data_IF_707009372043
#
_entry.id   IF_707009372043
#
_cell.length_a   1.000
_cell.length_b   1.000
_cell.length_c   1.000
_cell.angle_alpha   90.00
_cell.angle_beta   90.00
_cell.angle_gamma   90.00
#
_symmetry.space_group_name_H-M   'P 1'
#
loop_
_entity.id
_entity.type
_entity.pdbx_description
1 polymer ?
#
# COMPACT_ATOMS: atom_id res chain seq x y z
N UNK A 1 -58.89 16.08 4.45
CA UNK A 1 -57.72 16.63 3.86
C UNK A 1 -56.59 15.88 4.25
N UNK A 2 -56.01 14.86 3.39
CA UNK A 2 -54.80 14.12 3.86
C UNK A 2 -53.59 14.61 3.25
N UNK A 3 -52.89 14.79 4.24
CA UNK A 3 -51.34 15.36 4.21
C UNK A 3 -50.72 14.34 3.26
N UNK A 4 -50.36 14.37 2.47
CA UNK A 4 -48.83 13.33 1.93
C UNK A 4 -47.25 13.57 2.52
N UNK A 5 -46.78 13.22 2.90
CA UNK A 5 -45.45 13.14 3.85
C UNK A 5 -44.55 12.56 2.90
N UNK A 6 -44.34 13.46 2.07
CA UNK A 6 -42.65 13.30 1.20
C UNK A 6 -41.74 12.80 1.99
N UNK A 7 -41.46 11.60 2.34
CA UNK A 7 -39.81 11.68 3.13
C UNK A 7 -39.07 11.25 1.80
N UNK A 8 -37.88 12.53 1.91
CA UNK A 8 -36.91 12.40 1.03
C UNK A 8 -35.44 11.59 1.77
N UNK A 9 -35.84 10.35 1.41
CA UNK A 9 -34.70 9.82 1.55
C UNK A 9 -33.19 10.30 1.04
N UNK A 10 -32.49 11.23 1.59
CA UNK A 10 -31.00 11.27 1.39
C UNK A 10 -30.55 9.81 1.41
N UNK A 11 -30.04 9.52 -0.10
CA UNK A 11 -28.66 7.95 0.03
C UNK A 11 -27.64 8.67 -0.07
N UNK A 12 -27.16 8.66 1.32
CA UNK A 12 -25.76 8.96 1.64
C UNK A 12 -25.04 8.11 0.81
N UNK A 13 -24.18 8.53 0.16
CA UNK A 13 -22.72 8.51 -0.67
C UNK A 13 -21.91 7.61 -0.08
N UNK A 14 -21.75 6.39 0.04
CA UNK A 14 -20.96 5.53 0.76
C UNK A 14 -19.50 5.68 0.46
N UNK A 15 -19.04 6.80 1.75
CA UNK A 15 -17.50 6.75 1.21
C UNK A 15 -16.63 5.37 0.91
N UNK A 16 -15.90 5.93 -0.21
CA UNK A 16 -15.06 5.17 -0.41
C UNK A 16 -14.40 4.05 0.27
N UNK A 17 -14.67 3.12 0.18
CA UNK A 17 -14.47 1.31 1.91
C UNK A 17 -13.07 1.40 1.08
N UNK A 18 -12.72 1.16 0.19
CA UNK A 18 -11.29 0.77 -0.28
C UNK A 18 -10.37 1.22 -1.52
N UNK A 19 -9.20 1.13 -2.07
CA UNK A 19 -8.68 1.69 -2.59
C UNK A 19 -7.41 0.60 -3.57
N UNK A 20 -7.37 0.57 -4.29
CA UNK A 20 -6.34 -0.92 -4.92
C UNK A 20 -5.18 0.19 -6.19
N UNK A 21 -4.45 -0.50 -6.47
CA UNK A 21 -3.20 -0.14 -7.35
C UNK A 21 -2.55 -1.91 -7.95
N UNK A 22 -1.48 -1.11 -8.46
CA UNK A 22 -0.37 -2.16 -8.80
C UNK A 22 0.95 -1.40 -8.49
N UNK A 23 2.05 -2.59 -8.67
CA UNK A 23 3.11 -2.76 -8.10
C UNK A 23 4.21 -2.71 -9.12
N UNK A 24 4.89 -1.99 -9.03
CA UNK A 24 6.06 -1.86 -10.31
C UNK A 24 7.29 -1.40 -9.89
N UNK A 25 7.95 -2.02 -9.62
CA UNK A 25 9.40 -0.84 -8.64
C UNK A 25 11.03 -1.83 -9.16
N UNK A 26 11.34 -1.50 -9.48
CA UNK A 26 13.45 -1.95 -9.44
C UNK A 26 13.99 -1.60 -7.78
N UNK A 27 13.95 -3.06 -7.26
CA UNK A 27 15.23 -2.11 -6.01
C UNK A 27 16.40 -2.77 -6.47
N UNK A 28 17.41 -1.96 -5.50
CA UNK A 28 18.61 -2.37 -5.79
C UNK A 28 19.26 -3.24 -4.61
N UNK A 29 20.33 -3.61 -4.91
CA UNK A 29 20.97 -5.10 -4.44
C UNK A 29 22.09 -4.42 -3.48
N UNK A 30 22.87 -5.09 -1.96
CA UNK A 30 23.13 -4.66 -1.65
C UNK A 30 24.63 -3.52 -1.97
N UNK A 31 25.26 -4.07 -3.02
CA UNK A 31 25.88 -2.83 -4.07
C UNK A 31 25.29 -1.60 -4.45
N UNK A 32 24.05 -1.45 -4.29
CA UNK A 32 23.41 -0.33 -4.66
C UNK A 32 23.11 -0.16 -5.88
N UNK A 33 23.13 -0.91 -6.96
CA UNK A 33 22.42 -1.48 -8.50
C UNK A 33 21.12 -2.31 -8.36
N UNK A 34 21.33 -1.83 -9.52
CA UNK A 34 19.67 -2.38 -9.45
C UNK A 34 19.79 -4.06 -9.57
N UNK A 35 18.96 -4.87 -8.69
CA UNK A 35 19.15 -6.11 -8.51
C UNK A 35 17.75 -6.71 -8.80
N UNK A 36 16.32 -6.38 -8.44
CA UNK A 36 15.33 -7.35 -8.76
C UNK A 36 13.96 -6.27 -9.12
N UNK A 37 13.40 -6.92 -9.95
CA UNK A 37 12.29 -6.61 -10.30
C UNK A 37 10.90 -6.71 -9.53
N UNK A 38 10.41 -5.68 -8.95
CA UNK A 38 8.83 -6.16 -7.55
C UNK A 38 8.06 -5.87 -9.21
N UNK A 39 6.95 -6.55 -9.10
CA UNK A 39 5.60 -6.62 -10.05
C UNK A 39 4.46 -7.09 -9.31
N UNK A 40 3.26 -6.38 -9.46
CA UNK A 40 2.04 -7.03 -8.06
C UNK A 40 1.32 -6.37 -7.81
N UNK A 41 -0.12 -6.50 -7.28
CA UNK A 41 -1.08 -5.87 -7.07
C UNK A 41 -0.93 -5.33 -4.63
N UNK A 42 -1.51 -4.46 -4.98
CA UNK A 42 -2.22 -3.69 -3.40
C UNK A 42 -3.55 -3.18 -3.42
N UNK A 43 -4.18 -3.38 -2.58
CA UNK A 43 -5.15 -3.01 -2.07
C UNK A 43 -5.08 -2.16 -0.45
N UNK A 44 -5.94 -1.47 -0.15
CA UNK A 44 -6.29 -0.88 0.70
C UNK A 44 -7.72 -0.38 1.67
N UNK A 45 -8.00 -1.17 2.66
CA UNK A 45 -9.40 -1.75 2.47
C UNK A 45 -9.83 -1.24 4.50
N UNK A 46 -11.34 -0.88 4.22
CA UNK A 46 -12.09 0.07 5.57
C UNK A 46 -11.79 0.84 5.82
N UNK A 47 -11.25 1.72 4.66
CA UNK A 47 -10.94 3.66 5.00
C UNK A 47 -11.62 4.03 5.97
N UNK A 48 -12.89 3.90 6.41
CA UNK A 48 -13.89 4.50 7.38
C UNK A 48 -13.31 4.21 8.39
N UNK A 49 -12.92 3.12 9.20
CA UNK A 49 -12.65 2.63 10.00
C UNK A 49 -11.54 2.92 11.00
N UNK A 50 -11.88 2.81 11.97
CA UNK A 50 -10.61 3.54 12.72
C UNK A 50 -8.84 2.55 12.39
N UNK A 51 -8.57 1.69 12.21
CA UNK A 51 -7.87 0.70 11.67
C UNK A 51 -7.95 0.20 10.33
N UNK A 52 -7.51 0.91 8.82
CA UNK A 52 -7.97 0.13 7.87
C UNK A 52 -6.55 -0.86 7.90
N UNK A 53 -6.87 -1.88 6.73
CA UNK A 53 -6.26 -2.43 6.68
C UNK A 53 -5.69 -2.42 5.13
N UNK A 54 -4.18 -2.80 5.33
CA UNK A 54 -3.25 -2.61 3.45
C UNK A 54 -3.03 -4.01 3.43
N UNK A 55 -3.07 -4.50 2.07
CA UNK A 55 -2.88 -5.65 2.08
C UNK A 55 -1.83 -5.52 0.60
N UNK A 56 -0.77 -6.35 0.59
CA UNK A 56 0.36 -6.47 -1.13
C UNK A 56 0.34 -8.00 -1.27
N UNK A 57 0.37 -7.98 -2.68
CA UNK A 57 0.92 -9.39 -2.89
C UNK A 57 1.59 -9.09 -4.04
N UNK A 58 2.79 -9.07 -4.28
CA UNK A 58 4.58 -9.39 -5.57
C UNK A 58 4.80 -10.22 -5.51
N UNK A 59 5.15 -10.12 -6.39
CA UNK A 59 6.71 -11.20 -7.13
C UNK A 59 8.03 -9.69 -7.00
N UNK A 60 8.98 -11.10 -6.29
CA UNK A 60 10.50 -10.26 -6.46
C UNK A 60 11.22 -11.46 -7.65
N UNK A 61 12.17 -10.88 -8.88
CA UNK A 61 12.79 -11.63 -9.67
C UNK A 61 13.95 -11.19 -9.76
N UNK A 62 14.98 -11.73 -9.92
CA UNK A 62 16.32 -10.96 -10.07
C UNK A 62 16.53 -10.50 -11.47
N UNK A 63 16.94 -9.51 -11.66
CA UNK A 63 17.36 -8.45 -12.95
C UNK A 63 17.72 -9.78 -14.08
N UNK A 64 18.49 -10.55 -13.74
CA UNK A 64 19.17 -11.89 -14.61
C UNK A 64 18.75 -13.08 -14.53
N UNK A 65 16.98 -12.69 -14.57
CA UNK A 65 16.26 -14.42 -14.21
C UNK A 65 16.27 -15.43 -13.48
N UNK A 66 17.70 -14.54 -12.74
CA UNK A 66 17.92 -16.57 -11.82
C UNK A 66 17.13 -17.03 -10.39
N UNK A 67 16.52 -16.07 -10.23
CA UNK A 67 15.98 -16.44 -9.07
C UNK A 67 14.19 -15.65 -8.67
N UNK A 68 13.44 -16.02 -8.79
CA UNK A 68 12.00 -15.54 -8.34
C UNK A 68 11.20 -16.35 -7.44
N UNK A 69 10.72 -15.17 -6.37
CA UNK A 69 10.07 -15.44 -5.69
C UNK A 69 8.47 -14.44 -4.82
N UNK A 70 8.02 -15.01 -3.97
CA UNK A 70 6.62 -14.16 -3.54
C UNK A 70 6.37 -14.32 -2.89
N UNK A 71 6.02 -12.56 -2.16
CA UNK A 71 5.76 -12.16 -0.59
C UNK A 71 4.26 -11.18 -0.70
N UNK A 72 3.50 -11.83 0.10
CA UNK A 72 2.56 -10.89 0.92
C UNK A 72 2.71 -10.06 1.57
N UNK A 73 1.86 -9.50 2.10
CA UNK A 73 1.95 -7.98 3.17
C UNK A 73 0.51 -7.64 3.55
N UNK A 74 0.14 -8.00 4.88
CA UNK A 74 -1.03 -7.43 5.47
C UNK A 74 -0.91 -6.78 6.44
N UNK A 75 -1.18 -5.58 7.12
CA UNK A 75 -0.77 -4.67 7.79
C UNK A 75 -2.25 -4.06 8.02
N UNK A 76 -2.07 -3.80 9.26
CA UNK A 76 -3.02 -2.86 10.59
C UNK A 76 -2.30 -1.25 10.02
N UNK A 77 -3.45 -0.61 9.89
CA UNK A 77 -2.72 0.96 9.83
C UNK A 77 -3.48 1.41 10.76
N UNK A 78 -2.92 2.68 11.95
CA UNK A 78 -2.86 2.60 13.00
C UNK A 78 -2.75 4.37 12.85
N UNK A 79 -2.09 4.89 12.26
CA UNK A 79 -2.19 6.52 11.41
C UNK A 79 -2.14 6.86 10.34
N UNK A 80 -3.10 7.68 10.19
CA UNK A 80 -2.85 8.53 8.67
C UNK A 80 -2.60 9.91 8.84
N UNK A 81 -1.58 10.58 7.97
CA UNK A 81 -1.26 12.04 7.89
C UNK A 81 -1.61 12.64 6.44
N UNK A 82 -2.19 13.70 6.48
CA UNK A 82 -2.24 14.10 5.00
C UNK A 82 -1.85 15.84 4.45
N UNK A 83 -0.62 15.66 3.64
CA UNK A 83 -0.01 16.94 3.77
C UNK A 83 -0.20 17.37 2.28
N UNK A 84 -0.86 18.71 2.05
CA UNK A 84 -0.69 19.66 0.95
C UNK A 84 0.50 20.68 0.79
N UNK A 85 1.06 20.16 -0.39
CA UNK A 85 2.30 21.18 -1.04
C UNK A 85 1.40 21.41 -2.63
N UNK A 86 1.08 23.31 -2.89
CA UNK A 86 1.12 23.23 -4.12
C UNK A 86 0.13 22.93 -4.50
N UNK A 87 0.09 22.79 -5.53
CA UNK A 87 -1.09 21.64 -6.07
C UNK A 87 -1.31 20.07 -5.63
N UNK A 88 -0.15 19.58 -4.82
CA UNK A 88 0.07 18.18 -4.61
C UNK A 88 -0.53 18.24 -3.56
N UNK A 89 -0.71 16.76 -3.05
CA UNK A 89 -1.17 16.05 -2.04
C UNK A 89 -0.51 15.00 -1.82
N UNK A 90 -0.09 14.69 -0.07
CA UNK A 90 0.12 12.89 0.17
C UNK A 90 -0.44 12.52 1.26
N UNK A 91 -0.77 11.12 1.01
CA UNK A 91 -1.27 11.12 2.41
C UNK A 91 -0.34 9.71 2.99
N UNK A 92 -0.18 10.07 3.75
CA UNK A 92 0.84 8.83 4.70
C UNK A 92 -0.07 7.75 5.56
N UNK A 93 0.27 6.38 5.12
CA UNK A 93 -0.20 5.47 6.21
C UNK A 93 1.04 4.74 7.07
N UNK A 94 0.71 4.35 8.57
CA UNK A 94 1.42 4.19 8.93
C UNK A 94 1.06 3.32 10.16
N UNK A 95 1.66 1.51 10.08
CA UNK A 95 1.32 1.14 10.74
C UNK A 95 2.17 -0.46 11.07
N UNK A 96 1.86 -1.58 11.12
CA UNK A 96 2.64 -2.86 11.75
C UNK A 96 2.21 -3.71 10.56
N UNK A 97 2.63 -4.29 10.06
CA UNK A 97 2.77 -5.32 8.64
C UNK A 97 3.66 -7.41 10.08
N UNK A 98 2.67 -7.39 9.12
CA UNK A 98 2.59 -9.56 8.85
C UNK A 98 3.12 -9.65 7.39
N UNK A 99 4.67 -9.81 7.19
CA UNK A 99 5.44 -10.13 5.62
C UNK A 99 5.98 -11.78 5.24
N UNK A 100 4.97 -12.03 4.65
CA UNK A 100 5.72 -14.00 4.58
C UNK A 100 7.15 -13.73 3.78
N UNK A 101 7.93 -14.74 4.76
CA UNK A 101 9.54 -14.77 4.05
C UNK A 101 9.50 -16.55 3.93
N UNK A 102 10.82 -16.34 3.01
CA UNK A 102 10.96 -18.08 2.39
C UNK A 102 11.16 -18.89 4.25
N UNK A 103 11.24 -18.53 5.09
CA UNK A 103 11.42 -19.34 6.12
C UNK A 103 10.48 -18.88 7.35
N UNK A 104 9.25 -18.58 6.99
CA UNK A 104 8.33 -18.75 7.71
C UNK A 104 7.67 -16.65 7.69
N UNK A 105 6.61 -16.02 8.14
CA UNK A 105 5.94 -15.08 8.14
C UNK A 105 6.94 -14.18 9.26
N UNK A 106 7.01 -12.88 9.23
CA UNK A 106 7.60 -12.01 10.03
C UNK A 106 6.56 -10.96 10.43
N UNK A 107 6.23 -11.18 11.52
CA UNK A 107 4.97 -9.93 12.43
C UNK A 107 6.04 -8.55 12.79
N UNK A 108 4.67 -7.59 13.20
CA UNK A 108 5.17 -6.55 14.09
C UNK A 108 6.56 -6.16 12.80
N UNK A 109 6.31 -6.02 11.91
CA UNK A 109 7.32 -4.85 11.03
C UNK A 109 6.61 -3.78 10.81
N UNK A 110 7.14 -2.75 11.28
CA UNK A 110 6.67 -1.17 10.72
C UNK A 110 6.97 -0.92 9.14
N UNK A 111 5.68 -0.25 8.86
CA UNK A 111 5.96 -0.12 7.72
C UNK A 111 4.69 1.38 7.42
N UNK A 112 5.37 2.00 6.30
CA UNK A 112 4.92 3.11 5.53
C UNK A 112 4.39 3.29 4.41
N UNK A 113 3.30 3.46 4.30
CA UNK A 113 2.49 3.61 2.72
C UNK A 113 2.53 5.36 2.65
N UNK A 114 2.50 5.84 1.35
CA UNK A 114 2.71 7.13 0.67
C UNK A 114 2.04 7.04 -0.41
N UNK A 115 0.62 7.99 -0.30
CA UNK A 115 0.13 8.13 -2.05
C UNK A 115 0.07 9.37 -2.25
N UNK A 116 0.56 10.15 -3.38
CA UNK A 116 0.13 11.42 -4.21
C UNK A 116 -1.29 11.25 -4.59
N UNK A 117 -1.36 12.82 -4.66
CA UNK A 117 -2.60 13.05 -5.62
C UNK A 117 -2.51 13.04 -7.22
N UNK A 118 -1.33 12.82 -7.72
CA UNK A 118 -0.59 12.16 -8.91
C UNK A 118 -1.34 10.46 -8.92
N UNK A 119 -1.66 9.89 -8.34
CA UNK A 119 -1.88 8.27 -8.14
C UNK A 119 -0.72 7.65 -7.84
N UNK A 120 0.75 8.22 -7.62
CA UNK A 120 1.86 7.18 -7.37
C UNK A 120 1.70 6.96 -5.62
N UNK A 121 2.20 5.78 -5.52
CA UNK A 121 1.96 5.24 -4.72
C UNK A 121 3.69 4.35 -4.05
N UNK A 122 4.17 4.63 -3.02
CA UNK A 122 4.99 3.50 -2.06
C UNK A 122 4.93 3.05 -1.08
N UNK A 123 5.51 1.83 -1.02
CA UNK A 123 5.06 0.91 -0.06
C UNK A 123 6.68 0.91 1.13
N UNK A 124 7.37 1.44 2.26
CA UNK A 124 8.30 1.15 2.67
C UNK A 124 8.20 0.17 4.31
N UNK A 125 8.24 -0.92 4.13
CA UNK A 125 8.43 -2.19 5.36
C UNK A 125 10.33 -1.38 5.92
N UNK A 126 9.85 -2.08 6.99
CA UNK A 126 11.25 -1.33 8.17
C UNK A 126 12.38 -2.33 7.38
N UNK A 127 13.44 -1.77 6.80
CA UNK A 127 14.79 -2.46 6.47
C UNK A 127 15.39 -3.43 7.47
N UNK A 128 14.81 -2.83 8.77
CA UNK A 128 15.66 -3.08 9.94
C UNK A 128 15.29 -4.78 9.85
N UNK A 129 13.76 -4.56 10.42
CA UNK A 129 13.22 -5.84 10.55
C UNK A 129 13.39 -6.71 9.25
N UNK A 130 13.35 -6.46 8.57
CA UNK A 130 12.73 -7.03 7.04
C UNK A 130 15.13 -7.37 7.04
N UNK A 131 15.93 -7.53 7.24
CA UNK A 131 17.22 -7.54 7.05
C UNK A 131 17.45 -7.26 5.83
N UNK A 132 16.86 -6.09 5.40
CA UNK A 132 17.21 -6.00 3.63
C UNK A 132 16.80 -6.44 3.04
N UNK A 133 15.79 -7.55 3.08
CA UNK A 133 15.32 -8.06 2.14
C UNK A 133 14.61 -7.24 0.97
N UNK A 134 14.30 -5.94 1.14
CA UNK A 134 13.26 -5.42 -0.21
C UNK A 134 14.21 -4.17 -0.14
N UNK A 135 15.29 -3.91 0.01
CA UNK A 135 16.23 -2.47 -0.15
C UNK A 135 16.09 -1.94 1.24
N UNK A 136 16.58 -1.13 0.93
CA UNK A 136 16.41 0.47 1.84
C UNK A 136 15.77 1.84 1.26
N UNK A 137 15.40 1.22 -0.53
CA UNK A 137 14.50 2.25 -1.21
C UNK A 137 12.71 1.84 -0.99
N UNK A 138 11.98 2.99 -0.83
CA UNK A 138 10.64 1.98 -1.16
C UNK A 138 10.18 1.58 -2.51
N UNK A 139 9.25 0.44 -2.25
CA UNK A 139 8.84 -0.47 -3.32
C UNK A 139 7.29 0.75 -4.06
N UNK A 140 7.67 0.95 -5.12
CA UNK A 140 7.00 1.84 -6.13
C UNK A 140 5.35 1.15 -6.16
N UNK A 141 4.82 1.88 -6.62
CA UNK A 141 3.53 1.42 -7.50
C UNK A 141 2.51 2.67 -7.50
N UNK A 142 1.27 2.04 -8.59
CA UNK A 142 -0.04 2.96 -8.63
C UNK A 142 -0.78 3.13 -8.18
N UNK A 143 -1.92 4.02 -7.75
CA UNK A 143 -3.01 3.70 -7.63
C UNK A 143 -3.80 3.82 -8.63
N UNK A 144 -5.23 2.82 -9.07
CA UNK A 144 -5.92 2.59 -9.56
C UNK A 144 -6.94 3.84 -10.32
N UNK A 145 -6.75 4.71 -10.43
CA UNK A 145 -7.93 6.19 -10.69
C UNK A 145 -9.15 5.64 -11.50
N UNK A 146 -9.98 5.59 -10.41
CA UNK A 146 -11.81 5.19 -10.90
C UNK A 146 -12.06 6.24 -11.71
N UNK A 147 -12.15 6.13 -13.44
CA UNK A 147 -12.53 7.16 -14.43
C UNK A 147 -14.08 7.45 -13.88
#
# INVERSE_FOLDING_TARGET
MAFLLITCSIAAANPLSSQNGTISSIQNGPDGKPAWKVSGTWNLINLSSKFPTFNASFDMMKLDGSSKHKHTVTATITSADFKVAGKSSTRTYSGTATISMKEGPISNVPIVIKQSSDGNMSIMPDPIKTKGHFGNTPIQGKTNMSS
#
